data_IF_444743300009
#
_entry.id   IF_444743300009
#
_cell.length_a   1.000
_cell.length_b   1.000
_cell.length_c   1.000
_cell.angle_alpha   90.00
_cell.angle_beta   90.00
_cell.angle_gamma   90.00
#
_symmetry.space_group_name_H-M   'P 1'
#
loop_
_entity.id
_entity.type
_entity.pdbx_description
1 polymer ?
#
# COMPACT_ATOMS: atom_id res chain seq x y z
N UNK A 1 -11.55 11.15 4.60
CA UNK A 1 -10.34 10.78 3.49
C UNK A 1 -11.13 11.12 2.10
N UNK A 2 -9.75 11.68 1.35
CA UNK A 2 -9.87 12.67 0.09
C UNK A 2 -8.88 11.92 -0.84
N UNK A 3 -9.23 11.48 -1.82
CA UNK A 3 -8.25 10.85 -3.05
C UNK A 3 -7.68 12.26 -3.76
N UNK A 4 -6.54 12.76 -3.57
CA UNK A 4 -5.61 13.96 -4.42
C UNK A 4 -5.06 13.30 -5.55
N UNK A 5 -4.19 12.44 -5.61
CA UNK A 5 -3.94 11.77 -7.15
C UNK A 5 -4.17 10.60 -7.54
N UNK A 6 -3.91 10.49 -8.82
CA UNK A 6 -3.75 8.80 -9.51
C UNK A 6 -3.27 8.75 -10.69
N UNK A 7 -2.29 7.90 -10.50
CA UNK A 7 -1.22 7.38 -11.64
C UNK A 7 -2.13 5.90 -11.91
N UNK A 8 -1.16 5.29 -13.14
CA UNK A 8 -1.01 4.19 -13.65
C UNK A 8 0.55 3.74 -13.49
N UNK A 9 1.01 2.55 -13.27
CA UNK A 9 2.31 2.27 -13.00
C UNK A 9 2.44 0.85 -14.58
N UNK A 10 4.06 1.31 -15.23
CA UNK A 10 4.27 0.71 -16.15
C UNK A 10 3.35 -0.75 -16.55
N UNK A 11 3.67 -1.70 -15.53
CA UNK A 11 2.40 -2.75 -15.05
C UNK A 11 0.89 -2.81 -15.25
N UNK A 12 0.63 -1.49 -15.25
CA UNK A 12 -0.70 -1.24 -15.72
C UNK A 12 -1.43 -1.20 -13.54
N UNK A 13 -0.75 -1.73 -13.20
CA UNK A 13 -1.13 -1.57 -11.50
C UNK A 13 -2.04 -0.11 -11.54
N UNK A 14 -2.84 0.01 -10.80
CA UNK A 14 -3.55 1.48 -10.24
C UNK A 14 -2.82 1.69 -9.62
N UNK A 15 -2.71 3.11 -8.90
CA UNK A 15 -2.27 3.64 -7.68
C UNK A 15 -3.33 5.02 -7.16
N UNK A 16 -3.19 5.49 -6.13
CA UNK A 16 -3.61 6.87 -5.58
C UNK A 16 -2.93 7.32 -4.63
N UNK A 17 -2.82 8.41 -4.31
CA UNK A 17 -2.47 9.20 -3.64
C UNK A 17 -3.88 9.49 -2.59
N UNK A 18 -3.57 9.10 -0.96
CA UNK A 18 -5.04 9.58 -0.09
C UNK A 18 -4.49 10.19 0.92
N UNK A 19 -5.14 11.34 1.17
CA UNK A 19 -5.24 12.06 2.50
C UNK A 19 -6.00 11.27 4.02
N UNK A 20 -6.16 11.45 4.57
CA UNK A 20 -6.24 10.41 5.55
C UNK A 20 -6.88 11.80 6.69
N UNK A 21 -5.73 12.73 6.97
CA UNK A 21 -5.67 13.69 8.03
C UNK A 21 -7.11 14.02 8.96
N UNK A 22 -8.14 14.37 7.86
CA UNK A 22 -9.28 14.52 8.14
C UNK A 22 -9.93 13.63 9.24
N UNK A 23 -9.53 12.25 9.48
CA UNK A 23 -9.83 11.33 10.00
C UNK A 23 -9.36 11.59 11.64
N UNK A 24 -8.45 12.26 11.83
CA UNK A 24 -7.28 12.64 13.18
C UNK A 24 -8.08 13.47 13.98
N UNK A 25 -8.92 12.92 15.34
CA UNK A 25 -9.03 13.41 16.32
C UNK A 25 -8.33 14.36 17.37
N UNK A 26 -9.06 14.94 18.11
CA UNK A 26 -8.65 15.72 19.67
C UNK A 26 -7.49 14.48 20.51
N UNK A 27 -7.74 13.75 20.72
CA UNK A 27 -7.34 12.39 21.03
C UNK A 27 -5.96 11.99 20.30
N UNK A 28 -5.90 12.24 19.54
CA UNK A 28 -4.97 11.58 18.59
C UNK A 28 -4.83 12.45 16.82
N UNK A 29 -3.96 12.98 17.27
CA UNK A 29 -4.34 14.46 16.13
C UNK A 29 -3.08 14.35 15.16
N UNK A 30 -2.01 12.72 15.03
CA UNK A 30 -1.48 12.62 14.13
C UNK A 30 -1.57 11.23 13.60
N UNK A 31 -2.76 10.58 14.13
CA UNK A 31 -2.73 9.05 14.16
C UNK A 31 -3.01 8.52 12.08
N UNK A 32 -3.54 9.72 11.98
CA UNK A 32 -3.53 9.38 10.46
C UNK A 32 -2.64 10.46 9.33
N UNK A 33 -2.75 10.09 8.14
CA UNK A 33 -1.68 11.37 6.92
C UNK A 33 -1.88 10.74 6.07
N UNK A 34 -1.04 10.83 5.15
CA UNK A 34 -1.25 10.12 3.50
C UNK A 34 -1.06 8.63 3.53
N UNK A 35 -1.65 8.29 2.55
CA UNK A 35 -1.61 6.66 2.27
C UNK A 35 -1.89 6.77 0.68
N UNK A 36 -0.52 5.65 0.27
CA UNK A 36 -0.56 5.28 -1.24
C UNK A 36 -1.63 3.89 -1.10
N UNK A 37 -2.73 4.19 -2.06
CA UNK A 37 -3.65 3.01 -2.42
C UNK A 37 -3.59 2.08 -3.88
N UNK A 38 -2.77 1.20 -3.74
CA UNK A 38 -2.06 0.46 -4.75
C UNK A 38 -3.49 -0.40 -5.30
N UNK A 39 -3.84 -1.00 -6.51
CA UNK A 39 -4.66 -2.00 -7.04
C UNK A 39 -3.67 -2.78 -7.74
N UNK A 40 -2.74 -3.73 -7.91
CA UNK A 40 -2.39 -4.81 -8.22
C UNK A 40 -2.86 -6.02 -8.52
N UNK A 41 -2.92 -6.68 -9.36
CA UNK A 41 -3.78 -8.11 -9.43
C UNK A 41 -2.47 -8.98 -8.95
N UNK A 42 -3.61 -9.99 -7.94
CA UNK A 42 -3.27 -10.79 -6.76
C UNK A 42 -2.08 -11.90 -7.91
N UNK A 43 -1.57 -12.76 -7.14
CA UNK A 43 -0.59 -13.88 -8.21
C UNK A 43 -0.93 -14.54 -6.92
N UNK A 44 -0.78 -14.82 -5.57
CA UNK A 44 -1.10 -16.09 -4.84
C UNK A 44 -2.63 -15.66 -4.44
N UNK A 45 -3.84 -16.91 -3.86
CA UNK A 45 -5.03 -16.97 -3.81
C UNK A 45 -4.65 -17.35 -1.59
N UNK A 46 -5.07 -16.52 -1.08
CA UNK A 46 -5.17 -16.53 0.07
C UNK A 46 -6.11 -17.86 0.72
N UNK A 47 -5.83 -18.64 1.80
CA UNK A 47 -6.35 -19.90 2.65
C UNK A 47 -8.10 -19.41 2.54
N UNK A 48 -8.25 -18.59 2.63
CA UNK A 48 -10.11 -18.36 3.18
C UNK A 48 -10.14 -18.04 1.41
N UNK A 49 -9.54 -17.87 0.28
CA UNK A 49 -10.47 -17.47 -0.76
C UNK A 49 -10.52 -15.72 -1.11
N UNK A 50 -10.55 -14.56 -0.20
CA UNK A 50 -11.33 -13.87 -0.01
C UNK A 50 -10.05 -12.78 -0.88
N UNK A 51 -8.72 -13.09 -0.92
CA UNK A 51 -7.93 -12.70 -2.07
C UNK A 51 -7.66 -13.71 -2.96
N UNK A 52 -8.22 -13.51 -4.15
CA UNK A 52 -8.17 -14.98 -5.26
C UNK A 52 -6.67 -13.96 -6.30
N UNK A 53 -5.90 -15.22 -6.72
CA UNK A 53 -5.41 -15.23 -8.33
C UNK A 53 -5.67 -14.59 -9.10
N UNK A 54 -5.37 -14.12 -10.11
CA UNK A 54 -5.85 -12.65 -11.25
C UNK A 54 -6.85 -11.60 -10.40
N UNK A 55 -7.27 -11.88 -9.97
CA UNK A 55 -8.48 -10.48 -8.98
C UNK A 55 -7.33 -9.21 -8.78
N UNK A 56 -7.79 -8.00 -8.45
CA UNK A 56 -7.56 -7.48 -8.03
C UNK A 56 -8.02 -7.08 -6.57
N UNK A 57 -7.04 -6.37 -5.82
CA UNK A 57 -6.78 -6.59 -4.33
C UNK A 57 -6.58 -4.98 -4.00
N UNK A 58 -6.39 -4.74 -2.66
CA UNK A 58 -6.13 -3.35 -2.34
C UNK A 58 -5.14 -3.58 -1.54
N UNK A 59 -4.00 -3.08 -1.66
CA UNK A 59 -2.78 -3.06 -1.06
C UNK A 59 -2.69 -1.09 -0.47
N UNK A 60 -2.16 -1.49 0.84
CA UNK A 60 -2.17 -0.15 1.52
C UNK A 60 -0.85 0.19 2.05
N UNK A 61 -0.06 1.28 2.10
CA UNK A 61 1.08 1.90 2.18
C UNK A 61 0.89 3.15 3.04
N UNK A 62 0.50 3.11 4.45
CA UNK A 62 0.30 4.47 4.66
C UNK A 62 1.50 4.57 5.92
N UNK A 63 1.41 6.14 5.85
CA UNK A 63 2.69 6.43 6.84
C UNK A 63 2.32 5.74 8.35
N UNK A 64 3.55 5.78 8.80
CA UNK A 64 3.81 4.74 10.05
C UNK A 64 4.82 5.75 10.93
N UNK A 65 4.34 6.28 12.23
CA UNK A 65 5.43 6.60 13.23
C UNK A 65 6.17 5.42 14.18
N UNK A 66 5.78 4.70 13.85
CA UNK A 66 6.35 3.23 14.79
C UNK A 66 7.93 2.92 13.91
N UNK A 67 7.46 2.46 12.47
CA UNK A 67 8.35 2.26 11.40
C UNK A 67 9.25 4.02 11.32
N UNK A 68 8.58 4.72 11.74
CA UNK A 68 9.50 6.13 11.74
C UNK A 68 9.00 6.63 9.75
N UNK A 69 7.89 5.85 9.30
CA UNK A 69 7.55 6.23 7.78
C UNK A 69 6.47 7.08 8.13
N UNK A 70 7.27 8.73 7.23
CA UNK A 70 6.53 9.63 7.61
C UNK A 70 5.94 10.27 5.95
N UNK A 71 4.95 11.22 6.32
CA UNK A 71 3.89 11.79 5.36
C UNK A 71 4.84 11.88 4.26
N UNK A 72 5.98 12.98 4.28
CA UNK A 72 7.01 12.95 3.18
C UNK A 72 7.24 11.94 2.93
N UNK A 73 7.68 10.82 3.32
CA UNK A 73 8.12 9.17 2.66
C UNK A 73 6.85 8.94 1.84
N UNK A 74 5.48 8.78 2.29
CA UNK A 74 5.05 8.31 1.59
C UNK A 74 4.72 8.88 0.24
N UNK A 75 4.58 10.56 0.51
CA UNK A 75 4.59 11.41 -0.98
C UNK A 75 5.85 11.41 -2.18
N UNK A 76 7.16 10.92 -1.39
CA UNK A 76 8.47 10.88 -2.46
C UNK A 76 8.01 9.18 -2.63
N UNK A 77 7.55 8.57 -2.30
CA UNK A 77 7.67 6.90 -2.28
C UNK A 77 6.15 6.75 -3.42
N UNK A 78 5.28 7.92 -3.17
CA UNK A 78 4.15 7.95 -4.49
C UNK A 78 4.51 8.44 -5.86
N UNK A 79 5.64 9.59 -5.74
CA UNK A 79 6.16 9.62 -6.57
C UNK A 79 7.32 8.91 -7.48
N UNK A 80 7.99 8.50 -6.76
CA UNK A 80 9.07 7.33 -7.50
C UNK A 80 8.29 5.79 -7.80
N UNK A 81 7.08 5.68 -7.26
CA UNK A 81 6.65 4.24 -7.98
C UNK A 81 5.96 4.93 -9.51
N UNK A 82 5.47 6.45 -9.31
CA UNK A 82 4.75 7.22 -10.18
C UNK A 82 5.67 7.27 -11.63
N UNK A 83 6.94 7.62 -11.34
CA UNK A 83 7.87 7.67 -12.03
C UNK A 83 8.55 6.68 -12.91
N UNK A 84 8.35 5.16 -11.87
CA UNK A 84 9.09 3.89 -11.83
C UNK A 84 10.32 4.02 -11.36
N UNK A 85 11.05 4.68 -10.38
CA UNK A 85 12.36 4.66 -9.97
C UNK A 85 12.62 3.65 -9.00
N UNK A 86 11.23 3.38 -8.74
CA UNK A 86 10.71 2.63 -7.13
C UNK A 86 9.04 1.24 -7.97
N UNK A 87 9.37 0.56 -7.16
CA UNK A 87 8.25 -1.18 -7.49
C UNK A 87 7.11 -1.03 -6.34
N UNK A 88 6.48 -2.03 -6.31
CA UNK A 88 5.59 -2.18 -5.07
C UNK A 88 6.43 -2.80 -4.10
N UNK A 89 7.43 -3.74 -4.87
CA UNK A 89 8.56 -4.91 -4.03
C UNK A 89 9.34 -3.94 -3.30
N UNK A 90 9.48 -2.81 -3.85
CA UNK A 90 11.35 -1.97 -2.60
C UNK A 90 9.95 -1.27 -1.50
N UNK A 91 9.06 -1.05 -1.67
CA UNK A 91 8.32 -0.71 -0.49
C UNK A 91 7.52 -1.87 0.53
N UNK A 92 7.97 -3.28 0.17
CA UNK A 92 7.21 -4.41 1.27
C UNK A 92 7.40 -3.93 2.31
N UNK A 93 8.33 -3.28 3.15
CA UNK A 93 8.78 -2.94 4.52
C UNK A 93 7.29 -2.02 5.06
N UNK A 94 6.73 -1.34 4.19
CA UNK A 94 5.98 -0.42 4.93
C UNK A 94 4.15 -0.81 4.02
N UNK A 95 4.02 -2.31 3.77
CA UNK A 95 3.03 -2.62 3.79
C UNK A 95 2.14 -2.63 4.71
N UNK A 96 0.61 -2.50 4.88
CA UNK A 96 -0.01 -2.38 5.84
C UNK A 96 -0.47 -4.04 6.29
N UNK A 97 -0.45 -4.74 5.46
CA UNK A 97 -0.74 -6.22 5.92
C UNK A 97 0.75 -7.05 5.71
N UNK A 98 1.87 -6.50 5.94
CA UNK A 98 2.81 -6.90 5.93
C UNK A 98 3.43 -8.21 4.81
N UNK A 99 3.66 -9.10 5.35
CA UNK A 99 3.80 -10.57 4.82
C UNK A 99 2.50 -11.36 3.85
N UNK A 100 1.24 -10.31 4.84
CA UNK A 100 0.21 -11.09 3.59
C UNK A 100 0.19 -10.42 2.40
N UNK A 101 0.26 -9.07 2.34
CA UNK A 101 0.36 -8.17 1.08
C UNK A 101 1.30 -8.86 0.02
N UNK A 102 2.73 -8.97 1.03
CA UNK A 102 4.06 -9.67 -0.22
C UNK A 102 3.61 -11.06 -0.76
N UNK A 103 2.40 -11.70 0.24
CA UNK A 103 2.35 -13.21 -0.78
C UNK A 103 1.25 -12.70 -1.35
N UNK A 104 0.40 -11.71 -0.93
CA UNK A 104 -0.80 -11.94 -2.50
C UNK A 104 -0.03 -11.17 -3.36
N UNK A 105 0.94 -10.48 -3.42
CA UNK A 105 1.94 -9.95 -4.77
C UNK A 105 3.01 -11.15 -5.43
N UNK A 106 2.86 -12.23 -4.60
CA UNK A 106 3.89 -13.14 -5.06
C UNK A 106 5.51 -12.91 -4.78
N UNK A 107 5.55 -12.06 -3.79
CA UNK A 107 6.89 -11.92 -3.45
C UNK A 107 7.79 -12.81 -2.47
N UNK A 108 6.69 -13.56 -1.89
CA UNK A 108 6.70 -14.97 -0.73
C UNK A 108 5.78 -16.42 -1.39
N UNK A 109 6.67 -17.17 -0.87
CA UNK A 109 5.78 -18.37 -1.67
C UNK A 109 4.65 -19.49 -0.17
N UNK A 110 4.91 -18.52 0.64
CA UNK A 110 4.11 -19.11 1.68
C UNK A 110 2.99 -18.30 2.50
N UNK A 111 2.35 -18.30 2.69
CA UNK A 111 1.34 -17.16 3.33
C UNK A 111 1.16 -17.37 4.49
N UNK A 112 1.72 -16.75 5.27
CA UNK A 112 2.42 -16.19 6.93
C UNK A 112 1.18 -16.92 7.90
N UNK A 113 0.91 -17.23 8.73
CA UNK A 113 0.11 -17.93 9.01
C UNK A 113 -0.76 -17.11 10.08
N UNK A 114 -0.45 -15.90 10.83
CA UNK A 114 -0.72 -14.63 11.48
C UNK A 114 -1.24 -13.69 10.87
#
# INVERSE_FOLDING_TARGET
>A
MKIIDKAVLSDGTKIQLEDWHSENTKAYPDLHGYMIGAYPIAKNTNKWGLIKTGKRFRLGIDRNEYAKYTDDMVLADYEALKNGTKTLADLREHFWNREKDAFYLGLIDKEPEW
#
